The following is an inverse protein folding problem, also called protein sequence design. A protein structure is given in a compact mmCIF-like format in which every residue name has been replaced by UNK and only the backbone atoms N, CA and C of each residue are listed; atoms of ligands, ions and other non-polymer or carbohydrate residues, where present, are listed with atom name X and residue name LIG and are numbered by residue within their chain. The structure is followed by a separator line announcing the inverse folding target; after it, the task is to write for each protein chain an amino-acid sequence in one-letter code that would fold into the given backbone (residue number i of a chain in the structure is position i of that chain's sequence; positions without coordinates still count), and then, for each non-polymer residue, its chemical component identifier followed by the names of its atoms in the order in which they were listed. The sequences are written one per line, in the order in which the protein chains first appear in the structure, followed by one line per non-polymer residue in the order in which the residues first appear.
data_IF_717941052082
#
_entry.id   IF_717941052082
#
_cell.length_a   1.000
_cell.length_b   1.000
_cell.length_c   1.000
_cell.angle_alpha   90.00
_cell.angle_beta   90.00
_cell.angle_gamma   90.00
#
_symmetry.space_group_name_H-M   'P 1'
#
loop_
_entity.id
_entity.type
_entity.pdbx_description
1 polymer ?
#
# COMPACT_ATOMS: atom_id res chain seq x y z
N UNK A 1 11.71 46.30 52.90
CA UNK A 1 12.01 46.26 51.66
C UNK A 1 12.55 44.62 51.28
N UNK A 2 13.13 44.28 52.97
CA UNK A 2 13.31 42.39 52.27
C UNK A 2 11.78 41.52 52.34
N UNK A 3 10.22 42.30 52.80
CA UNK A 3 9.30 41.30 53.12
C UNK A 3 8.91 41.42 51.38
N UNK A 4 9.34 42.64 50.97
CA UNK A 4 8.46 43.18 49.59
C UNK A 4 8.94 42.18 48.18
N UNK A 5 10.38 41.57 49.03
CA UNK A 5 11.21 41.14 47.92
C UNK A 5 10.91 39.55 48.09
N UNK A 6 10.69 39.10 49.27
CA UNK A 6 9.93 37.76 49.22
C UNK A 6 8.90 37.95 48.76
N UNK A 7 7.36 38.47 49.47
CA UNK A 7 6.46 38.14 48.26
C UNK A 7 6.50 38.18 47.21
N UNK A 8 7.33 39.65 46.13
CA UNK A 8 7.45 38.84 44.72
C UNK A 8 7.90 37.53 44.23
N UNK A 9 9.22 36.78 44.98
CA UNK A 9 9.62 35.52 44.78
C UNK A 9 8.43 34.28 45.37
N UNK A 10 7.90 34.54 45.94
CA UNK A 10 6.25 33.33 46.28
C UNK A 10 5.35 33.99 45.19
N UNK A 11 5.35 35.30 44.59
CA UNK A 11 4.46 35.37 43.61
C UNK A 11 4.89 34.53 41.95
N UNK A 12 5.97 35.13 41.94
CA UNK A 12 6.98 34.50 40.66
C UNK A 12 7.01 32.61 40.73
N UNK A 13 7.27 32.22 42.03
CA UNK A 13 7.18 30.28 41.86
C UNK A 13 5.52 30.10 41.80
N UNK A 14 4.85 31.00 42.26
CA UNK A 14 3.02 30.40 41.73
C UNK A 14 2.64 30.25 39.97
N UNK A 15 3.68 30.79 39.31
CA UNK A 15 3.11 31.27 38.17
C UNK A 15 3.91 29.88 37.61
N UNK A 16 5.00 29.34 37.97
CA UNK A 16 5.90 28.24 37.81
C UNK A 16 5.35 26.80 38.49
N UNK A 17 4.78 26.87 38.72
CA UNK A 17 3.51 25.54 39.68
C UNK A 17 2.26 25.09 38.83
N UNK A 18 1.56 25.57 37.82
CA UNK A 18 0.59 25.31 37.24
C UNK A 18 1.11 23.86 36.36
N UNK A 19 0.21 22.91 36.66
CA UNK A 19 0.31 21.55 36.17
C UNK A 19 0.36 21.82 34.31
N UNK A 20 0.61 21.52 33.48
CA UNK A 20 0.17 21.30 32.06
C UNK A 20 -1.09 20.74 31.88
N UNK A 21 -2.08 21.46 31.30
CA UNK A 21 -3.25 20.94 30.51
C UNK A 21 -2.95 19.62 29.25
N UNK A 22 -2.51 18.35 30.17
CA UNK A 22 -2.65 17.23 29.19
C UNK A 22 -3.92 16.92 28.23
N UNK A 23 -3.98 17.72 27.22
CA UNK A 23 -5.30 16.94 26.33
C UNK A 23 -4.19 16.04 25.46
N UNK A 24 -4.85 14.62 26.08
CA UNK A 24 -4.81 12.94 25.32
C UNK A 24 -5.50 13.58 23.53
N UNK A 25 -4.72 13.72 22.59
CA UNK A 25 -4.94 13.90 21.01
C UNK A 25 -5.30 11.81 21.06
N UNK A 26 -6.92 11.72 20.32
CA UNK A 26 -6.27 10.75 19.47
C UNK A 26 -6.10 10.72 18.70
N UNK A 27 -5.00 9.90 17.98
CA UNK A 27 -4.26 10.04 16.07
C UNK A 27 -4.63 8.52 15.86
N UNK A 28 -5.27 8.72 14.85
CA UNK A 28 -5.38 7.36 13.70
C UNK A 28 -4.35 7.20 12.70
N UNK A 29 -3.41 6.33 13.43
CA UNK A 29 -2.50 5.64 12.57
C UNK A 29 -3.19 4.71 11.69
N UNK A 30 -3.02 5.03 10.51
CA UNK A 30 -2.87 3.90 9.24
C UNK A 30 -2.65 2.83 9.45
N UNK A 31 -3.39 1.55 9.43
CA UNK A 31 -2.70 -0.04 9.62
C UNK A 31 -2.87 0.22 8.37
N UNK A 32 -2.05 -1.16 7.57
CA UNK A 32 -1.81 -1.93 6.24
C UNK A 32 -3.24 -2.81 6.44
N UNK A 33 -3.83 -2.78 5.93
CA UNK A 33 -5.07 -3.41 5.50
C UNK A 33 -4.83 -4.58 4.30
N UNK A 34 -4.54 -6.03 4.42
CA UNK A 34 -4.88 -7.12 3.73
C UNK A 34 -5.42 -7.06 2.69
N UNK A 35 -4.93 -6.75 1.33
CA UNK A 35 -5.71 -6.95 -0.10
C UNK A 35 -6.41 -8.19 -0.22
N UNK A 36 -8.16 -8.22 0.06
CA UNK A 36 -8.21 -9.80 -0.95
C UNK A 36 -9.47 -9.61 -1.95
N UNK A 37 -8.08 -9.67 -2.85
CA UNK A 37 -8.72 -10.01 -4.39
C UNK A 37 -8.86 -11.04 -4.77
N UNK A 38 -9.37 -11.56 -6.30
CA UNK A 38 -8.97 -13.25 -6.31
C UNK A 38 -7.90 -12.93 -7.44
N UNK A 39 -7.39 -14.51 -7.05
CA UNK A 39 -6.38 -15.19 -7.85
C UNK A 39 -7.10 -15.36 -9.33
N UNK A 40 -6.03 -14.89 -10.70
CA UNK A 40 -6.45 -14.70 -11.66
C UNK A 40 -6.09 -16.01 -12.42
N UNK A 41 -6.58 -16.43 -12.85
CA UNK A 41 -6.11 -17.76 -13.61
C UNK A 41 -5.11 -17.40 -14.63
N UNK A 42 -4.71 -18.43 -14.80
CA UNK A 42 -3.97 -18.87 -15.50
C UNK A 42 -4.27 -19.55 -16.85
N UNK A 43 -4.01 -18.63 -18.13
CA UNK A 43 -4.67 -19.23 -19.70
C UNK A 43 -4.09 -20.45 -19.95
N UNK A 44 -4.99 -21.14 -20.88
CA UNK A 44 -4.16 -22.29 -21.64
C UNK A 44 -3.28 -21.94 -22.86
N UNK A 45 -1.99 -21.62 -22.48
CA UNK A 45 -1.08 -21.01 -23.40
C UNK A 45 -1.19 -21.55 -24.60
N UNK A 46 -1.33 -20.92 -25.98
CA UNK A 46 -1.60 -21.25 -26.69
C UNK A 46 -0.12 -22.21 -27.56
N UNK A 47 1.17 -22.16 -26.83
CA UNK A 47 2.44 -22.42 -27.31
C UNK A 47 2.41 -23.63 -26.58
N UNK A 48 1.51 -24.20 -25.80
CA UNK A 48 1.98 -25.36 -24.65
C UNK A 48 2.23 -26.52 -25.17
N UNK A 49 1.42 -26.64 -26.02
CA UNK A 49 1.29 -27.66 -26.96
C UNK A 49 2.58 -27.97 -28.49
N UNK A 50 3.34 -27.00 -28.51
CA UNK A 50 4.17 -26.72 -29.52
C UNK A 50 5.16 -27.74 -29.62
N UNK A 51 5.55 -28.63 -30.73
CA UNK A 51 6.57 -29.54 -30.64
C UNK A 51 7.74 -29.36 -31.71
N UNK A 52 9.08 -29.36 -31.17
CA UNK A 52 10.28 -29.13 -32.10
C UNK A 52 10.44 -29.68 -33.83
N UNK A 53 9.64 -30.50 -33.89
CA UNK A 53 9.00 -30.61 -35.64
C UNK A 53 8.38 -30.38 -36.21
N UNK A 54 7.49 -29.26 -35.69
CA UNK A 54 6.36 -28.52 -36.18
C UNK A 54 6.63 -27.30 -37.01
N UNK A 55 6.34 -27.37 -38.24
CA UNK A 55 6.34 -25.88 -39.16
C UNK A 55 6.42 -25.02 -38.54
N UNK A 56 7.54 -23.93 -38.90
CA UNK A 56 7.14 -22.41 -38.48
C UNK A 56 6.05 -21.53 -38.83
N UNK A 57 5.01 -22.09 -40.04
CA UNK A 57 3.31 -21.25 -40.11
C UNK A 57 3.01 -21.81 -38.37
N UNK A 58 2.95 -22.96 -38.05
CA UNK A 58 2.13 -23.37 -37.04
C UNK A 58 2.64 -22.69 -35.73
N UNK A 59 4.51 -22.55 -35.52
CA UNK A 59 4.80 -21.72 -34.43
C UNK A 59 4.85 -20.22 -34.32
N UNK A 60 4.55 -19.62 -35.21
CA UNK A 60 4.35 -18.44 -35.77
C UNK A 60 3.06 -18.02 -35.28
N UNK A 61 1.85 -19.06 -35.79
CA UNK A 61 0.63 -18.65 -35.47
C UNK A 61 -0.13 -19.09 -34.35
N UNK A 62 0.65 -19.78 -33.54
CA UNK A 62 1.08 -20.00 -32.12
C UNK A 62 1.35 -18.85 -31.04
N UNK A 63 2.07 -18.38 -31.28
CA UNK A 63 3.11 -17.44 -31.11
C UNK A 63 2.48 -16.06 -31.03
N UNK A 64 1.92 -15.83 -32.32
CA UNK A 64 0.93 -14.35 -32.09
C UNK A 64 -0.46 -14.49 -31.61
N UNK A 65 -0.95 -16.02 -31.55
CA UNK A 65 -2.12 -16.24 -30.75
C UNK A 65 -1.93 -15.72 -29.05
N UNK A 66 -0.92 -16.60 -28.69
CA UNK A 66 -0.54 -16.26 -27.02
C UNK A 66 -0.02 -14.64 -26.84
N UNK A 67 0.67 -14.07 -27.92
CA UNK A 67 0.77 -13.14 -27.30
C UNK A 67 -0.29 -11.84 -26.97
N UNK A 68 -1.12 -12.06 -27.94
CA UNK A 68 -2.69 -11.84 -27.04
C UNK A 68 -3.45 -12.27 -26.25
N UNK A 69 -2.82 -13.31 -25.52
CA UNK A 69 -3.31 -13.68 -24.83
C UNK A 69 -2.80 -13.41 -23.24
N UNK A 70 -1.18 -12.96 -23.72
CA UNK A 70 -0.41 -12.36 -22.31
C UNK A 70 -0.94 -11.26 -22.32
N UNK A 71 -1.21 -10.31 -23.32
CA UNK A 71 -2.06 -9.03 -23.21
C UNK A 71 -2.95 -9.09 -22.48
N UNK A 72 -4.00 -9.82 -22.80
CA UNK A 72 -5.26 -9.91 -21.91
C UNK A 72 -5.44 -10.20 -20.37
N UNK A 73 -3.91 -11.41 -20.25
CA UNK A 73 -3.94 -11.69 -19.17
C UNK A 73 -2.84 -11.04 -18.10
N UNK A 74 -2.30 -10.01 -18.59
CA UNK A 74 -1.50 -8.81 -18.12
C UNK A 74 -2.56 -7.39 -17.58
N UNK A 75 -3.67 -7.17 -18.53
CA UNK A 75 -4.51 -6.24 -17.94
C UNK A 75 -5.37 -6.80 -17.15
N UNK A 76 -5.96 -8.15 -16.72
CA UNK A 76 -6.44 -8.88 -15.59
C UNK A 76 -5.59 -8.57 -14.52
N UNK A 77 -4.53 -8.84 -14.23
CA UNK A 77 -3.38 -9.09 -13.64
C UNK A 77 -3.03 -7.38 -12.95
N UNK A 78 -3.23 -6.39 -13.67
CA UNK A 78 -3.16 -4.88 -13.53
C UNK A 78 -4.87 -4.51 -12.64
N UNK A 79 -5.48 -5.03 -13.36
CA UNK A 79 -6.99 -4.73 -12.55
C UNK A 79 -7.40 -5.58 -11.00
N UNK A 80 -6.95 -6.47 -10.83
CA UNK A 80 -6.48 -7.08 -9.88
C UNK A 80 -5.99 -6.45 -9.01
N UNK A 81 -4.60 -6.10 -9.03
CA UNK A 81 -3.68 -5.06 -7.83
C UNK A 81 -4.68 -3.62 -8.28
N UNK A 82 -5.19 -3.41 -9.09
CA UNK A 82 -5.69 -1.96 -8.82
C UNK A 82 -6.74 -1.75 -7.84
N UNK A 83 -7.65 -3.16 -7.69
CA UNK A 83 -8.45 -3.26 -7.06
C UNK A 83 -8.04 -3.11 -5.52
N UNK A 84 -7.19 -3.52 -5.18
CA UNK A 84 -6.08 -3.65 -4.04
C UNK A 84 -5.65 -2.29 -3.31
N UNK A 85 -5.54 -1.02 -4.39
CA UNK A 85 -5.08 0.60 -3.99
C UNK A 85 -5.86 0.81 -3.26
#
# INVERSE_FOLDING_TARGET
MKLLLLGFVVLLAGCAGREPEVRTVRVEVPVQVPCRTQEVAVPPWATAGLKKADSLELKVRALLAERRQRTGYERELVAAVDACR
#
